data_IF_059175765779
#
_entry.id   IF_059175765779
#
_cell.length_a   1.000
_cell.length_b   1.000
_cell.length_c   1.000
_cell.angle_alpha   90.00
_cell.angle_beta   90.00
_cell.angle_gamma   90.00
#
_symmetry.space_group_name_H-M   'P 1'
#
loop_
_entity.id
_entity.type
_entity.pdbx_description
1 polymer ?
#
# COMPACT_ATOMS: atom_id res chain seq x y z
N UNK A 1 8.07 -12.28 26.02
CA UNK A 1 8.78 -11.62 26.14
C UNK A 1 8.62 -11.02 24.93
N UNK A 2 8.07 -9.38 25.51
CA UNK A 2 7.43 -8.13 25.32
C UNK A 2 8.62 -7.38 24.28
N UNK A 3 8.72 -7.63 22.95
CA UNK A 3 9.88 -7.03 22.16
C UNK A 3 9.47 -5.19 22.09
N UNK A 4 9.67 -4.43 23.06
CA UNK A 4 9.27 -3.44 22.57
C UNK A 4 9.89 -2.18 21.74
N UNK A 5 9.37 -1.85 20.74
CA UNK A 5 9.46 -1.07 19.42
C UNK A 5 10.02 0.52 19.82
N UNK A 6 10.97 0.62 20.60
CA UNK A 6 11.02 2.38 21.13
C UNK A 6 11.27 2.14 19.70
N UNK A 7 10.01 3.27 19.69
CA UNK A 7 10.06 4.31 18.24
C UNK A 7 10.99 5.60 18.83
N UNK A 8 12.10 5.40 18.08
CA UNK A 8 13.41 6.63 18.50
C UNK A 8 12.96 7.42 17.50
N UNK A 9 11.96 8.62 18.16
CA UNK A 9 11.86 9.60 17.64
C UNK A 9 13.23 10.58 18.03
N UNK A 10 13.87 10.64 16.57
CA UNK A 10 15.16 11.63 15.98
C UNK A 10 14.12 12.93 16.57
N UNK A 11 14.38 13.57 17.34
CA UNK A 11 14.05 15.11 17.36
C UNK A 11 14.86 15.50 16.57
N UNK A 12 14.46 15.26 14.98
CA UNK A 12 15.32 16.58 14.23
C UNK A 12 13.97 17.48 14.40
N UNK A 13 15.11 18.55 15.00
CA UNK A 13 14.48 20.13 15.27
C UNK A 13 14.26 20.71 13.68
N UNK A 14 13.47 20.37 13.21
CA UNK A 14 12.89 20.32 11.88
C UNK A 14 12.28 22.51 12.40
N UNK A 15 12.51 23.22 12.34
CA UNK A 15 12.21 24.66 12.39
C UNK A 15 10.46 24.72 12.08
N UNK A 16 9.76 23.88 12.14
CA UNK A 16 8.52 24.05 11.14
C UNK A 16 8.25 25.20 11.41
N UNK A 17 8.16 26.09 10.57
CA UNK A 17 7.18 27.14 10.78
C UNK A 17 6.02 26.79 10.76
N UNK A 18 5.50 27.02 12.24
CA UNK A 18 4.05 27.17 12.59
C UNK A 18 3.45 27.83 11.86
N UNK A 19 2.88 28.11 11.25
CA UNK A 19 1.84 29.23 10.72
C UNK A 19 1.07 29.41 12.03
N UNK A 20 0.79 30.54 12.68
CA UNK A 20 0.62 30.78 13.93
C UNK A 20 -0.81 30.27 14.12
N UNK A 21 -1.59 29.16 14.47
CA UNK A 21 -2.92 28.67 14.44
C UNK A 21 -3.80 29.55 15.27
N UNK A 22 -3.53 30.97 15.90
CA UNK A 22 -4.39 31.95 16.49
C UNK A 22 -4.63 32.98 15.57
N UNK A 23 -4.23 32.58 14.01
CA UNK A 23 -5.43 33.44 12.90
C UNK A 23 -6.41 32.91 13.24
N UNK A 24 -7.14 34.03 13.01
CA UNK A 24 -8.64 34.18 12.56
C UNK A 24 -9.36 33.79 11.31
N UNK A 25 -10.34 33.03 11.15
CA UNK A 25 -10.42 32.84 9.82
C UNK A 25 -10.18 33.68 8.53
N UNK A 26 -10.35 34.86 8.55
CA UNK A 26 -10.47 36.11 8.11
C UNK A 26 -8.78 36.37 7.32
N UNK A 27 -7.77 36.53 8.24
CA UNK A 27 -6.78 35.83 8.28
C UNK A 27 -5.69 34.85 7.88
N UNK A 28 -6.46 33.87 7.35
CA UNK A 28 -5.91 32.52 6.73
C UNK A 28 -6.64 32.78 5.33
N UNK A 29 -7.46 33.71 4.78
CA UNK A 29 -7.72 34.16 3.83
C UNK A 29 -6.57 35.26 2.87
N UNK A 30 -6.35 36.01 3.79
CA UNK A 30 -4.67 36.07 3.57
C UNK A 30 -3.75 35.94 2.65
N UNK A 31 -3.36 34.92 3.37
CA UNK A 31 -2.20 33.84 3.72
C UNK A 31 -2.87 32.63 2.66
N UNK A 32 -3.18 33.32 0.98
CA UNK A 32 -3.62 32.62 0.13
C UNK A 32 -2.68 31.28 -0.04
N UNK A 33 -3.47 29.69 0.88
CA UNK A 33 -2.67 28.58 0.55
C UNK A 33 -3.71 27.92 -0.30
N UNK A 34 -3.13 26.78 -0.71
CA UNK A 34 -4.39 25.89 -1.36
C UNK A 34 -3.56 25.10 -2.75
N UNK A 35 -4.17 24.01 -3.14
CA UNK A 35 -4.22 23.42 -4.87
C UNK A 35 -4.59 24.04 -5.39
N UNK A 36 -3.85 24.30 -6.76
CA UNK A 36 -4.17 24.69 -8.23
C UNK A 36 -3.13 23.82 -8.97
N UNK A 37 -4.36 23.22 -9.94
CA UNK A 37 -4.39 22.90 -10.51
C UNK A 37 -3.47 23.71 -12.19
N UNK A 38 -2.77 23.02 -12.58
CA UNK A 38 -1.72 23.84 -13.88
C UNK A 38 -1.36 22.40 -15.05
N UNK A 39 -1.53 22.65 -15.70
CA UNK A 39 -0.58 22.33 -17.04
C UNK A 39 -1.31 21.27 -17.83
N UNK A 40 -1.32 20.59 -18.99
CA UNK A 40 -1.89 19.67 -19.51
C UNK A 40 -1.89 18.60 -18.47
N UNK A 41 -3.20 18.00 -17.74
CA UNK A 41 -3.67 16.99 -17.59
C UNK A 41 -3.66 17.54 -16.17
N UNK A 42 -4.20 18.47 -15.95
CA UNK A 42 -4.45 19.19 -14.12
C UNK A 42 -3.91 19.01 -12.95
N UNK A 43 -2.37 18.96 -13.00
CA UNK A 43 -1.88 18.45 -12.26
C UNK A 43 -2.11 19.47 -10.90
N UNK A 44 -2.39 19.01 -9.71
CA UNK A 44 -2.51 20.04 -8.47
C UNK A 44 -1.21 20.10 -7.53
N UNK A 45 -0.96 21.56 -7.78
CA UNK A 45 0.10 21.86 -6.59
C UNK A 45 -0.34 22.63 -5.37
N UNK A 46 0.66 22.62 -4.65
CA UNK A 46 0.63 23.26 -3.38
C UNK A 46 1.49 24.67 -3.46
N UNK A 47 0.23 25.88 -3.53
CA UNK A 47 0.99 27.60 -3.41
C UNK A 47 0.52 27.50 -1.94
N UNK A 48 1.82 28.64 -1.28
CA UNK A 48 1.56 29.64 -0.26
C UNK A 48 1.79 30.96 -0.37
N UNK A 49 0.86 31.79 -0.55
CA UNK A 49 1.45 33.62 -1.18
C UNK A 49 1.78 33.80 -2.82
N UNK A 50 1.06 32.93 -3.38
CA UNK A 50 0.87 32.59 -4.60
C UNK A 50 2.42 31.91 -5.59
N UNK A 51 2.97 31.58 -4.53
CA UNK A 51 4.17 30.58 -4.94
C UNK A 51 4.17 29.15 -5.10
N UNK A 52 4.44 28.38 -5.77
CA UNK A 52 4.81 27.06 -5.36
C UNK A 52 5.46 26.94 -4.18
N UNK A 53 5.10 26.45 -3.35
CA UNK A 53 5.78 26.01 -1.71
C UNK A 53 6.63 24.96 -1.90
N UNK A 54 7.73 25.51 -0.89
CA UNK A 54 8.55 23.87 -0.58
C UNK A 54 8.94 24.31 0.61
N UNK A 55 9.06 22.93 1.64
CA UNK A 55 9.23 22.97 3.05
C UNK A 55 8.39 22.19 3.78
N UNK A 56 8.60 22.20 5.08
CA UNK A 56 7.30 21.39 5.52
C UNK A 56 6.00 22.59 5.61
N UNK A 57 4.67 21.33 5.69
CA UNK A 57 4.00 21.93 5.88
C UNK A 57 2.91 21.22 6.74
N UNK A 58 1.72 21.80 7.25
CA UNK A 58 1.03 21.23 8.76
C UNK A 58 -0.70 21.38 8.45
N UNK A 59 -1.22 20.40 7.74
CA UNK A 59 -2.98 20.01 7.99
C UNK A 59 -3.66 20.15 9.13
N UNK A 60 -4.82 20.88 9.14
CA UNK A 60 -5.23 20.45 10.33
C UNK A 60 -7.00 20.13 9.78
N UNK A 61 -7.41 19.21 10.88
CA UNK A 61 -8.92 18.92 11.07
C UNK A 61 -9.29 20.31 11.39
N UNK A 62 -10.99 20.16 10.90
CA UNK A 62 -11.66 21.92 11.99
C UNK A 62 -11.83 21.72 12.82
N UNK A 63 -11.50 20.52 13.73
CA UNK A 63 -11.43 20.25 15.16
C UNK A 63 -9.77 20.82 15.76
N UNK A 64 -9.36 21.64 15.16
CA UNK A 64 -8.06 21.92 15.14
C UNK A 64 -6.79 20.91 15.42
N UNK A 65 -7.04 19.79 15.24
CA UNK A 65 -6.50 18.18 15.46
C UNK A 65 -5.08 18.28 14.37
N UNK A 66 -4.25 17.57 14.15
CA UNK A 66 -3.09 17.38 13.22
C UNK A 66 -3.88 16.15 12.43
N UNK A 67 -3.81 16.89 10.63
CA UNK A 67 -4.73 15.78 10.17
C UNK A 67 -3.67 15.47 9.56
N UNK A 68 -2.63 16.32 8.56
CA UNK A 68 -1.50 15.71 7.94
C UNK A 68 -0.16 16.62 8.14
N UNK A 69 1.01 15.76 8.28
CA UNK A 69 2.51 16.73 8.04
C UNK A 69 3.27 15.86 6.91
N UNK A 70 3.42 16.82 6.03
CA UNK A 70 4.15 16.82 5.06
C UNK A 70 5.01 17.50 4.72
N UNK A 71 5.91 17.27 3.34
CA UNK A 71 6.91 17.95 2.85
C UNK A 71 6.66 18.43 1.46
N UNK A 72 6.89 19.48 0.95
CA UNK A 72 6.62 19.57 -0.37
C UNK A 72 7.84 20.44 -1.16
N UNK A 73 8.15 19.85 -1.80
CA UNK A 73 9.35 21.17 -3.41
C UNK A 73 8.56 21.12 -4.86
N UNK A 74 8.63 22.73 -4.63
CA UNK A 74 8.15 23.15 -5.69
C UNK A 74 6.43 22.65 -5.60
N UNK A 75 5.61 23.01 -4.75
CA UNK A 75 4.33 22.46 -5.19
C UNK A 75 3.75 21.13 -4.59
N UNK A 76 5.03 20.23 -5.11
CA UNK A 76 4.67 18.68 -4.87
C UNK A 76 5.23 17.57 -3.89
N UNK A 77 4.35 16.76 -3.12
CA UNK A 77 4.81 16.27 -2.36
C UNK A 77 5.78 15.60 -2.21
N UNK A 78 7.09 16.10 -1.63
CA UNK A 78 8.25 15.34 -1.12
C UNK A 78 8.80 15.27 -0.08
N UNK A 79 9.70 14.42 -0.16
CA UNK A 79 10.33 13.76 1.62
C UNK A 79 9.28 12.70 2.22
N UNK A 80 9.03 12.75 3.43
CA UNK A 80 8.02 12.02 4.38
C UNK A 80 6.59 13.16 4.44
N UNK A 81 5.59 11.92 4.86
CA UNK A 81 4.10 12.32 5.25
C UNK A 81 3.53 11.46 5.82
N UNK A 82 2.96 12.29 7.27
CA UNK A 82 2.18 11.10 7.95
C UNK A 82 0.99 12.18 7.82
N UNK A 83 -0.23 11.03 7.66
CA UNK A 83 -1.65 11.54 8.07
C UNK A 83 -2.18 10.99 9.49
N UNK A 84 -2.96 11.00 10.10
CA UNK A 84 -3.11 10.93 11.38
C UNK A 84 -5.05 11.11 11.33
N UNK A 85 -5.45 10.26 12.10
CA UNK A 85 -6.60 10.21 12.17
C UNK A 85 -7.24 11.54 13.42
N UNK A 86 -8.82 11.78 13.89
CA UNK A 86 -8.97 12.54 14.49
C UNK A 86 -9.21 12.97 15.77
N UNK A 87 -8.40 11.46 16.31
CA UNK A 87 -7.63 11.01 17.75
C UNK A 87 -6.56 11.09 18.14
N UNK A 88 -6.11 11.59 16.93
CA UNK A 88 -4.26 11.81 17.19
C UNK A 88 -3.61 10.67 16.63
N UNK A 89 -3.87 9.51 16.47
CA UNK A 89 -3.33 7.95 16.39
C UNK A 89 -2.79 8.61 14.58
N UNK A 90 -1.78 7.64 14.56
CA UNK A 90 -0.96 7.64 13.15
C UNK A 90 -2.28 6.75 12.35
N UNK A 91 -2.62 7.33 10.99
CA UNK A 91 -3.54 6.40 9.86
C UNK A 91 -2.65 5.99 8.93
N UNK A 92 -1.49 6.94 8.43
CA UNK A 92 -0.28 6.43 7.30
C UNK A 92 0.57 7.12 7.78
N UNK A 93 2.03 6.50 6.97
CA UNK A 93 3.16 7.25 6.90
C UNK A 93 4.11 6.61 5.57
N UNK A 94 4.72 7.16 5.23
CA UNK A 94 5.27 6.82 3.61
C UNK A 94 6.21 8.30 3.19
N UNK A 95 6.78 8.10 2.05
CA UNK A 95 7.41 8.88 1.42
C UNK A 95 6.83 9.32 -0.30
N UNK A 96 6.84 10.45 -0.27
CA UNK A 96 6.78 11.12 -1.73
C UNK A 96 7.99 11.29 -2.31
N UNK A 97 8.28 11.29 -3.86
CA UNK A 97 9.09 12.03 -4.47
C UNK A 97 8.16 12.63 -5.51
N UNK A 98 8.63 14.30 -5.61
CA UNK A 98 7.54 14.73 -7.09
C UNK A 98 6.47 14.30 -7.18
N UNK A 99 5.29 14.49 -5.84
CA UNK A 99 4.26 14.36 -6.11
C UNK A 99 3.92 12.52 -6.23
N UNK A 100 4.69 11.58 -6.29
CA UNK A 100 4.21 9.97 -6.24
C UNK A 100 4.94 9.45 -4.87
N UNK A 101 3.90 8.52 -4.58
CA UNK A 101 4.57 7.83 -3.33
C UNK A 101 5.48 6.31 -4.15
N UNK A 102 6.42 6.72 -3.00
CA UNK A 102 7.84 5.41 -3.42
C UNK A 102 8.07 5.20 -2.01
N UNK A 103 8.90 3.44 -2.07
CA UNK A 103 9.24 3.24 -1.59
C UNK A 103 7.92 2.48 -0.39
N UNK A 104 8.78 2.29 0.96
CA UNK A 104 7.43 1.93 2.12
C UNK A 104 6.52 2.09 2.32
N UNK A 105 5.54 2.27 2.57
CA UNK A 105 4.24 3.26 3.42
C UNK A 105 3.90 1.81 4.21
N UNK A 106 3.00 2.71 5.33
CA UNK A 106 2.28 1.65 6.38
C UNK A 106 0.78 2.61 6.52
N UNK A 107 -0.11 1.82 6.60
CA UNK A 107 -1.88 2.24 6.68
C UNK A 107 -2.36 1.65 7.99
N UNK A 108 -2.39 2.04 8.94
CA UNK A 108 -2.82 1.54 9.66
C UNK A 108 -4.84 1.70 10.02
N UNK A 109 -4.89 0.72 10.46
CA UNK A 109 -6.15 0.56 10.47
C UNK A 109 -7.13 0.79 12.16
N UNK A 110 -6.20 0.31 13.03
CA UNK A 110 -5.96 -0.15 14.40
C UNK A 110 -5.05 0.03 15.34
N UNK A 111 -4.61 -0.44 16.72
CA UNK A 111 -3.69 -0.60 17.00
C UNK A 111 -2.86 -1.86 16.83
N UNK A 112 -3.88 -2.82 15.91
CA UNK A 112 -3.08 -3.97 15.90
C UNK A 112 -2.65 -4.56 14.03
N UNK A 113 -3.93 -3.92 13.47
CA UNK A 113 -4.20 -4.18 12.13
C UNK A 113 -3.20 -2.99 11.11
N UNK A 114 -2.92 -3.58 10.52
CA UNK A 114 -1.37 -2.97 9.28
C UNK A 114 -1.89 -3.70 7.84
N UNK A 115 -1.59 -2.32 6.81
CA UNK A 115 -1.33 -2.77 5.62
C UNK A 115 0.90 -1.95 4.95
N UNK A 116 1.51 -2.68 5.25
CA UNK A 116 2.30 -2.51 4.71
C UNK A 116 2.44 -2.24 2.33
N UNK A 117 2.45 -1.35 2.14
CA UNK A 117 2.92 -1.06 0.60
C UNK A 117 4.41 -0.69 0.58
N UNK A 118 5.15 -1.58 -0.86
CA UNK A 118 6.38 -0.95 -1.20
C UNK A 118 5.81 -0.63 -3.11
N UNK A 119 6.32 0.63 -2.81
CA UNK A 119 5.97 1.07 -4.06
C UNK A 119 7.15 1.63 -4.98
N UNK A 120 6.96 1.15 -6.28
CA UNK A 120 7.85 1.41 -7.14
C UNK A 120 8.13 2.74 -7.54
N UNK A 121 10.09 2.92 -7.53
CA UNK A 121 10.68 4.37 -7.74
C UNK A 121 10.85 4.35 -9.39
N UNK A 122 10.12 3.80 -10.04
CA UNK A 122 10.15 3.85 -11.68
C UNK A 122 9.17 4.16 -11.96
N UNK A 123 8.24 3.60 -11.72
CA UNK A 123 7.01 3.54 -11.79
C UNK A 123 5.99 3.85 -10.94
N UNK A 124 5.25 5.20 -11.04
CA UNK A 124 4.82 6.25 -10.21
C UNK A 124 3.60 5.52 -9.86
N UNK A 125 3.36 5.62 -8.18
CA UNK A 125 2.28 5.11 -7.43
C UNK A 125 2.10 3.43 -7.33
N UNK A 126 2.38 2.51 -8.22
CA UNK A 126 2.46 1.66 -8.54
C UNK A 126 2.69 0.36 -6.98
N UNK A 127 2.10 -0.42 -6.83
CA UNK A 127 2.84 -1.37 -5.42
C UNK A 127 3.39 -2.54 -6.26
N UNK A 128 4.46 -2.33 -5.40
CA UNK A 128 5.49 -3.98 -6.32
C UNK A 128 5.46 -4.92 -4.91
N UNK A 129 4.89 -4.41 -3.57
CA UNK A 129 4.59 -5.42 -2.48
C UNK A 129 3.60 -5.13 -1.62
N UNK A 130 2.44 -6.03 -1.22
CA UNK A 130 1.97 -5.82 -0.02
C UNK A 130 2.35 -6.87 0.81
N UNK A 131 1.76 -6.25 2.09
CA UNK A 131 1.77 -7.31 3.14
C UNK A 131 0.24 -6.96 3.93
N UNK A 132 -0.60 -7.54 4.51
CA UNK A 132 -1.42 -7.19 4.91
C UNK A 132 -1.97 -7.98 6.87
N UNK A 133 -2.09 -7.18 7.81
CA UNK A 133 -2.20 -7.85 8.90
C UNK A 133 -3.49 -7.37 9.41
N UNK A 134 -4.70 -8.26 10.11
CA UNK A 134 -5.67 -8.19 10.32
C UNK A 134 -5.76 -7.81 11.98
N UNK A 135 -6.76 -7.55 12.44
CA UNK A 135 -6.92 -6.86 13.97
C UNK A 135 -6.61 -7.77 14.86
N UNK A 136 -6.12 -9.52 14.49
CA UNK A 136 -6.15 -10.08 15.61
C UNK A 136 -4.38 -10.29 15.28
N UNK A 137 -3.45 -9.64 14.36
CA UNK A 137 -2.25 -9.65 14.48
C UNK A 137 -1.96 -11.00 13.42
N UNK A 138 -3.06 -11.63 12.75
CA UNK A 138 -2.32 -12.26 11.80
C UNK A 138 -2.32 -11.73 10.13
N UNK A 139 -1.55 -12.30 9.67
CA UNK A 139 -1.14 -12.01 8.29
C UNK A 139 -2.22 -12.93 7.34
N UNK A 140 -2.81 -11.73 6.49
CA UNK A 140 -4.05 -12.76 5.32
C UNK A 140 -3.51 -12.42 4.43
N UNK A 141 -2.89 -11.51 3.64
CA UNK A 141 -2.62 -11.62 2.49
C UNK A 141 -0.99 -10.77 2.41
N UNK A 142 -0.44 -11.32 1.54
CA UNK A 142 1.03 -11.02 1.00
C UNK A 142 0.93 -11.13 -0.30
N UNK A 143 1.99 -9.92 -0.95
CA UNK A 143 2.17 -10.77 -2.88
C UNK A 143 3.45 -9.52 -2.74
N UNK A 144 3.59 -10.02 -4.69
CA UNK A 144 5.05 -9.38 -5.01
C UNK A 144 5.04 -9.24 -6.38
N UNK A 145 5.27 -8.16 -7.35
CA UNK A 145 5.24 -7.94 -8.47
C UNK A 145 6.64 -7.98 -9.35
N UNK A 146 6.41 -8.90 -10.89
CA UNK A 146 7.51 -8.69 -11.26
C UNK A 146 7.91 -7.32 -11.61
N UNK A 147 8.90 -6.74 -11.69
CA UNK A 147 9.72 -5.81 -12.39
C UNK A 147 9.25 -4.71 -13.70
N UNK A 148 8.19 -5.36 -14.47
CA UNK A 148 7.26 -4.78 -15.04
C UNK A 148 5.99 -4.66 -14.64
N UNK A 149 5.48 -5.08 -13.22
CA UNK A 149 4.20 -4.52 -12.91
C UNK A 149 3.67 -5.28 -13.26
N UNK A 150 3.70 -6.19 -14.38
CA UNK A 150 2.29 -6.45 -15.08
C UNK A 150 1.85 -8.08 -14.41
N UNK A 151 2.97 -8.75 -13.85
CA UNK A 151 2.31 -9.99 -13.17
C UNK A 151 2.76 -10.14 -12.16
N UNK A 152 2.21 -10.73 -11.12
CA UNK A 152 2.65 -10.91 -9.65
C UNK A 152 4.14 -11.77 -9.70
N UNK A 153 4.75 -12.27 -9.09
CA UNK A 153 5.73 -13.09 -8.70
C UNK A 153 5.25 -14.10 -7.59
N UNK A 154 4.68 -14.24 -6.60
CA UNK A 154 3.72 -14.68 -5.65
C UNK A 154 2.65 -13.91 -5.29
N UNK A 155 1.53 -14.59 -4.60
CA UNK A 155 0.19 -14.11 -4.11
C UNK A 155 -0.08 -14.77 -2.69
N UNK A 156 0.09 -14.81 -2.00
CA UNK A 156 -0.54 -15.55 -0.71
C UNK A 156 -1.81 -14.59 -0.03
N UNK A 157 -2.02 -15.68 0.24
CA UNK A 157 -3.65 -15.26 0.94
C UNK A 157 -3.62 -16.30 2.37
N UNK A 158 -4.54 -15.69 3.31
CA UNK A 158 -4.19 -17.06 4.62
C UNK A 158 -5.80 -16.67 5.26
N UNK A 159 -6.45 -17.94 5.84
CA UNK A 159 -7.15 -17.85 6.57
C UNK A 159 -7.39 -17.11 7.91
N UNK A 160 -8.92 -16.81 8.20
CA UNK A 160 -8.51 -15.90 9.41
C UNK A 160 -7.89 -16.84 10.39
N UNK A 161 -7.48 -17.92 10.65
CA UNK A 161 -6.87 -18.38 11.81
C UNK A 161 -5.88 -18.15 11.09
N UNK A 162 -4.71 -17.60 10.57
CA UNK A 162 -3.34 -17.71 9.75
C UNK A 162 -2.54 -18.70 8.93
N UNK A 163 -3.78 -19.58 9.01
CA UNK A 163 -3.36 -21.06 7.98
C UNK A 163 -3.17 -20.58 6.39
N UNK A 164 -2.53 -20.97 5.79
CA UNK A 164 -2.49 -20.59 4.25
C UNK A 164 -3.57 -21.10 3.46
N UNK A 165 -4.35 -19.92 3.15
CA UNK A 165 -5.45 -20.42 1.66
C UNK A 165 -5.10 -20.59 0.39
N UNK A 166 -4.26 -19.57 0.07
CA UNK A 166 -3.78 -19.76 -1.17
C UNK A 166 -2.83 -19.08 -1.81
N UNK A 167 -1.78 -20.01 -1.95
CA UNK A 167 -0.58 -20.19 -2.65
C UNK A 167 -0.62 -19.72 -4.29
N UNK A 168 -0.34 -18.44 -5.14
CA UNK A 168 -0.06 -18.59 -6.36
C UNK A 168 1.35 -18.04 -6.57
N UNK A 169 1.98 -18.96 -7.48
CA UNK A 169 3.43 -18.79 -7.70
C UNK A 169 4.16 -19.40 -9.43
N UNK A 170 4.73 -18.19 -9.55
CA UNK A 170 4.88 -17.69 -10.80
C UNK A 170 6.13 -18.57 -11.18
N UNK A 171 5.58 -19.73 -12.11
CA UNK A 171 6.40 -20.72 -12.48
C UNK A 171 7.60 -20.75 -13.49
N UNK A 172 6.65 -20.00 -14.62
CA UNK A 172 7.22 -19.31 -15.77
C UNK A 172 7.64 -18.21 -16.13
N UNK A 173 8.12 -17.48 -15.98
CA UNK A 173 8.06 -16.00 -16.31
C UNK A 173 7.63 -15.19 -17.61
N UNK A 174 8.37 -16.31 -18.53
CA UNK A 174 8.28 -16.03 -20.43
C UNK A 174 7.09 -16.52 -20.79
N UNK A 175 6.23 -17.76 -20.64
CA UNK A 175 5.36 -18.03 -20.98
C UNK A 175 3.52 -17.44 -19.98
N UNK A 176 4.22 -16.64 -18.87
CA UNK A 176 3.29 -16.60 -17.40
C UNK A 176 2.45 -17.67 -16.85
N UNK A 177 3.47 -18.44 -16.90
CA UNK A 177 2.72 -19.88 -16.73
C UNK A 177 2.31 -19.76 -14.91
N UNK A 178 1.58 -19.58 -14.05
CA UNK A 178 1.26 -19.62 -12.66
C UNK A 178 1.10 -21.36 -11.80
N UNK A 179 1.39 -21.72 -11.06
CA UNK A 179 1.27 -22.72 -10.04
C UNK A 179 0.12 -22.43 -8.88
N UNK A 180 -1.06 -22.96 -8.98
CA UNK A 180 -1.90 -22.30 -8.03
C UNK A 180 -2.36 -23.35 -7.10
N UNK A 181 -2.32 -23.65 -5.60
CA UNK A 181 -2.36 -23.90 -4.33
C UNK A 181 -3.38 -23.46 -3.43
N UNK A 182 -4.50 -24.15 -3.49
CA UNK A 182 -5.36 -23.85 -2.71
C UNK A 182 -5.60 -24.83 -1.21
N UNK A 183 -5.83 -23.78 -0.26
CA UNK A 183 -6.22 -25.60 0.89
C UNK A 183 -6.76 -25.06 1.85
N UNK A 184 -7.52 -25.95 2.46
CA UNK A 184 -8.47 -25.82 3.45
C UNK A 184 -8.11 -25.19 4.65
N UNK A 185 -8.80 -25.10 5.86
CA UNK A 185 -8.68 -23.83 7.19
C UNK A 185 -7.51 -25.46 8.06
N UNK A 186 -7.86 -26.64 7.80
CA UNK A 186 -6.57 -27.38 8.22
C UNK A 186 -5.32 -27.54 7.74
N UNK A 187 -4.90 -26.57 7.02
CA UNK A 187 -4.09 -27.10 5.76
C UNK A 187 -3.63 -27.71 4.76
N UNK A 188 -4.92 -28.99 4.87
CA UNK A 188 -5.00 -29.61 3.93
C UNK A 188 -4.96 -29.44 2.36
N UNK A 189 -4.51 -29.40 1.04
CA UNK A 189 -4.43 -28.86 -0.12
C UNK A 189 -6.44 -29.41 -0.34
N UNK A 190 -6.64 -28.38 -0.78
CA UNK A 190 -8.17 -28.18 -1.68
C UNK A 190 -7.61 -28.76 -2.98
N UNK A 191 -7.22 -27.77 -3.92
CA UNK A 191 -6.99 -27.86 -5.26
C UNK A 191 -5.45 -27.53 -5.42
N UNK A 192 -5.06 -27.80 -6.43
CA UNK A 192 -3.72 -27.67 -7.44
C UNK A 192 -3.82 -27.85 -8.84
N UNK A 193 -3.60 -26.55 -9.21
CA UNK A 193 -3.73 -26.37 -10.85
C UNK A 193 -2.44 -25.42 -11.15
N UNK A 194 -2.90 -25.07 -12.59
CA UNK A 194 -1.61 -24.36 -13.34
C UNK A 194 -2.76 -23.32 -14.62
N UNK A 195 -2.17 -22.55 -14.52
CA UNK A 195 -2.54 -21.67 -15.31
C UNK A 195 -1.70 -20.60 -16.35
N UNK A 196 -1.66 -20.49 -17.60
CA UNK A 196 -1.08 -19.87 -18.71
C UNK A 196 -1.55 -18.80 -18.65
N UNK A 197 -1.35 -17.60 -19.22
CA UNK A 197 -1.78 -16.43 -20.05
C UNK A 197 -1.68 -16.53 -21.37
N UNK A 198 -2.81 -16.42 -21.55
CA UNK A 198 -2.83 -15.75 -22.94
C UNK A 198 -2.73 -14.41 -23.75
N UNK A 199 -1.35 -14.23 -23.95
CA UNK A 199 -1.38 -12.95 -24.51
C UNK A 199 -2.46 -11.86 -25.90
N UNK A 200 -2.57 -12.95 -26.42
CA UNK A 200 -3.03 -12.80 -27.98
C UNK A 200 -4.73 -12.14 -27.18
N UNK A 201 -5.48 -13.05 -26.40
CA UNK A 201 -6.91 -13.13 -26.16
C UNK A 201 -6.82 -12.60 -24.55
N UNK A 202 -6.15 -12.11 -23.97
CA UNK A 202 -5.87 -11.62 -22.89
C UNK A 202 -6.71 -12.34 -21.50
N UNK A 203 -6.48 -13.86 -22.01
CA UNK A 203 -7.55 -14.95 -20.92
C UNK A 203 -6.54 -15.42 -20.08
N UNK A 204 -6.81 -16.81 -19.39
CA UNK A 204 -6.35 -17.21 -18.02
C UNK A 204 -6.64 -18.75 -18.34
N UNK A 205 -5.88 -19.67 -19.40
CA UNK A 205 -6.64 -20.74 -19.73
C UNK A 205 -5.47 -22.05 -18.27
N UNK A 206 -6.58 -23.05 -18.23
CA UNK A 206 -5.96 -24.11 -17.40
C UNK A 206 -4.80 -25.07 -18.26
N UNK A 207 -3.60 -25.22 -17.87
CA UNK A 207 -3.07 -26.08 -18.67
C UNK A 207 -2.29 -26.74 -17.87
N UNK A 208 -1.71 -28.03 -17.87
CA UNK A 208 -1.25 -29.14 -17.45
C UNK A 208 -2.22 -30.35 -16.57
N UNK A 209 -2.26 -30.19 -14.98
CA UNK A 209 -3.19 -31.12 -14.65
C UNK A 209 -4.07 -30.29 -13.67
N UNK A 210 -5.43 -30.51 -13.53
CA UNK A 210 -6.25 -30.20 -12.50
C UNK A 210 -6.24 -30.97 -11.31
N UNK A 211 -6.24 -30.73 -9.99
CA UNK A 211 -6.47 -31.82 -8.88
C UNK A 211 -7.30 -31.14 -7.84
N UNK A 212 -8.37 -31.88 -7.38
CA UNK A 212 -9.51 -31.53 -6.38
C UNK A 212 -9.57 -32.06 -5.32
N UNK A 213 -9.69 -32.06 -3.56
CA UNK A 213 -9.34 -33.07 -2.95
C UNK A 213 -10.28 -32.42 -1.97
N UNK A 214 -10.82 -33.63 -1.04
CA UNK A 214 -11.94 -33.49 0.26
C UNK A 214 -10.70 -32.90 1.23
N UNK A 215 -11.18 -32.41 2.71
CA UNK A 215 -11.37 -32.00 3.72
C UNK A 215 -10.15 -33.17 4.00
N UNK A 216 -10.47 -34.28 4.14
CA UNK A 216 -9.81 -35.20 4.75
C UNK A 216 -8.15 -35.46 3.87
N UNK A 217 -8.27 -34.75 2.42
CA UNK A 217 -7.16 -35.08 1.66
C UNK A 217 -7.20 -36.48 0.72
N UNK A 218 -8.45 -36.66 0.48
CA UNK A 218 -8.78 -37.40 -0.43
C UNK A 218 -8.85 -36.90 -1.55
N UNK A 219 -8.22 -36.92 -2.90
CA UNK A 219 -8.55 -36.99 -4.04
C UNK A 219 -10.35 -37.26 -4.56
N UNK A 220 -10.85 -35.54 -5.21
CA UNK A 220 -11.81 -36.30 -5.44
C UNK A 220 -11.80 -35.94 -7.14
N UNK A 221 -11.47 -35.12 -7.66
CA UNK A 221 -11.08 -34.77 -9.53
C UNK A 221 -9.71 -34.65 -9.79
N UNK A 222 -9.22 -35.54 -10.77
CA UNK A 222 -7.98 -35.63 -11.28
C UNK A 222 -8.10 -35.23 -13.17
N UNK A 223 -7.58 -34.33 -13.72
CA UNK A 223 -8.20 -33.88 -15.16
C UNK A 223 -6.76 -33.17 -15.90
N UNK A 224 -6.45 -33.60 -17.05
CA UNK A 224 -5.25 -33.20 -17.95
C UNK A 224 -5.60 -32.17 -19.05
N UNK A 225 -5.16 -31.22 -19.14
CA UNK A 225 -5.45 -30.36 -20.27
C UNK A 225 -4.43 -30.14 -20.93
#
# INVERSE_FOLDING_TARGET
MRLFITLLLLSLSIKAQTLDNTLGTEERQQKKFGWIAEGPGDYEFFFVGGDRYTGAFSFFYDTKQLETQANFKNGSFHGIVTDFNKDGTVKSVGRYRNGNKVGKWMYYYDNVSFEEKVYSRREPNQVRKSLFVNSSGIETERFKTLRNMRFTKFHFEYHSNGNLKLKKTLINRFKVIYEIEEFYENTKLAKHYFLKYDDENEEWDFIKEYKEFNKNGKMLIHEYH
#
